data_IF_486723589235
#
_entry.id   IF_486723589235
#
_cell.length_a   1.000
_cell.length_b   1.000
_cell.length_c   1.000
_cell.angle_alpha   90.00
_cell.angle_beta   90.00
_cell.angle_gamma   90.00
#
_symmetry.space_group_name_H-M   'P 1'
#
loop_
_entity.id
_entity.type
_entity.pdbx_description
1 polymer ?
#
# COMPACT_ATOMS: atom_id res chain seq x y z
N UNK A 1 2.86 -5.56 -14.37
CA UNK A 1 1.96 -6.08 -14.93
C UNK A 1 0.91 -6.92 -14.28
N UNK A 2 0.62 -6.69 -12.93
CA UNK A 2 -0.46 -8.22 -12.81
C UNK A 2 -1.93 -7.62 -12.11
N UNK A 3 -2.10 -5.98 -12.71
CA UNK A 3 -3.62 -5.46 -12.38
C UNK A 3 -4.34 -5.66 -14.08
N UNK A 4 -3.74 -5.78 -15.32
CA UNK A 4 -3.96 -5.76 -16.19
C UNK A 4 -5.30 -6.37 -17.07
N UNK A 5 -5.58 -7.53 -15.63
CA UNK A 5 -7.12 -8.25 -16.26
C UNK A 5 -7.82 -7.66 -15.43
N UNK A 6 -7.83 -6.29 -14.91
CA UNK A 6 -9.31 -5.58 -14.80
C UNK A 6 -9.85 -4.89 -15.81
N UNK A 7 -11.03 -5.27 -15.70
CA UNK A 7 -12.19 -4.61 -17.24
C UNK A 7 -11.36 -2.91 -16.86
N UNK A 8 -11.26 -2.31 -17.85
CA UNK A 8 -10.85 -1.10 -17.87
C UNK A 8 -11.98 0.07 -17.10
N UNK A 9 -11.66 0.07 -16.01
CA UNK A 9 -12.09 0.89 -15.04
C UNK A 9 -12.71 2.64 -15.40
N UNK A 10 -14.46 2.52 -15.84
CA UNK A 10 -15.34 2.95 -16.01
C UNK A 10 -15.57 4.23 -15.14
N UNK A 11 -14.69 4.36 -14.24
CA UNK A 11 -14.52 5.39 -12.90
C UNK A 11 -13.08 5.59 -13.37
N UNK A 12 -13.47 7.06 -13.50
CA UNK A 12 -11.98 8.09 -12.74
C UNK A 12 -12.50 9.42 -12.06
N UNK A 13 -11.27 9.18 -11.18
CA UNK A 13 -11.64 9.99 -10.01
C UNK A 13 -11.37 11.81 -10.53
N UNK A 14 -12.39 12.39 -9.81
CA UNK A 14 -12.15 13.98 -10.17
C UNK A 14 -10.59 14.66 -10.18
N UNK A 15 -10.45 15.66 -10.98
CA UNK A 15 -9.09 16.11 -10.31
C UNK A 15 -8.79 16.98 -9.68
N UNK A 16 -10.43 17.93 -9.43
CA UNK A 16 -11.06 19.19 -8.73
C UNK A 16 -11.21 18.75 -7.08
N UNK A 17 -10.66 19.16 -6.06
CA UNK A 17 -10.90 18.66 -4.77
C UNK A 17 -12.67 19.33 -4.41
N UNK A 18 -12.59 20.46 -5.38
CA UNK A 18 -14.31 20.68 -5.20
C UNK A 18 -15.12 19.49 -5.76
N UNK A 19 -14.53 18.74 -6.90
CA UNK A 19 -15.37 17.60 -7.45
C UNK A 19 -15.38 16.32 -6.18
N UNK A 20 -14.53 16.69 -5.99
CA UNK A 20 -14.31 15.17 -5.04
C UNK A 20 -15.55 15.43 -3.88
N UNK A 21 -14.93 16.35 -3.59
CA UNK A 21 -16.19 17.06 -2.62
C UNK A 21 -17.32 16.79 -2.47
N UNK A 22 -18.19 16.27 -4.06
CA UNK A 22 -19.04 16.91 -4.21
C UNK A 22 -19.63 15.39 -4.43
N UNK A 23 -18.80 14.55 -4.92
CA UNK A 23 -19.41 12.77 -5.06
C UNK A 23 -20.50 12.37 -4.14
N UNK A 24 -21.23 11.74 -4.98
CA UNK A 24 -22.09 10.79 -4.31
C UNK A 24 -21.93 9.28 -4.15
N UNK A 25 -21.34 9.49 -4.99
CA UNK A 25 -21.09 7.36 -5.66
C UNK A 25 -19.33 7.50 -6.20
N UNK A 26 -19.32 5.79 -5.39
CA UNK A 26 -17.70 5.46 -5.98
C UNK A 26 -17.87 4.35 -6.72
N UNK A 27 -17.68 4.11 -8.04
CA UNK A 27 -18.04 2.66 -8.70
C UNK A 27 -19.81 2.25 -8.45
N UNK A 28 -20.36 3.23 -8.44
CA UNK A 28 -21.87 2.85 -8.73
C UNK A 28 -22.25 2.67 -7.09
N UNK A 29 -21.64 2.72 -6.18
CA UNK A 29 -21.86 2.62 -4.30
C UNK A 29 -21.99 3.94 -3.66
N UNK A 30 -23.12 4.23 -3.10
CA UNK A 30 -23.33 5.54 -2.37
C UNK A 30 -22.12 5.31 -0.92
N UNK A 31 -21.63 6.71 -1.27
CA UNK A 31 -20.38 7.09 -0.11
C UNK A 31 -20.59 6.74 1.29
N UNK A 32 -21.63 6.73 1.68
CA UNK A 32 -22.07 6.55 2.81
C UNK A 32 -21.87 5.28 3.40
N UNK A 33 -22.04 4.08 2.39
CA UNK A 33 -22.18 2.71 2.30
C UNK A 33 -20.34 2.48 1.90
N UNK A 34 -20.24 2.99 1.43
CA UNK A 34 -18.33 2.85 1.37
C UNK A 34 -17.75 3.37 2.62
N UNK A 35 -18.45 4.68 2.71
CA UNK A 35 -17.35 5.04 4.21
C UNK A 35 -17.93 3.94 5.32
N UNK A 36 -19.15 3.22 5.52
CA UNK A 36 -20.06 2.11 6.64
C UNK A 36 -18.65 1.14 5.99
N UNK A 37 -18.23 0.47 5.25
CA UNK A 37 -17.82 -0.46 4.99
C UNK A 37 -16.34 -0.25 5.27
N UNK A 38 -15.81 1.20 5.12
CA UNK A 38 -13.94 1.32 5.48
C UNK A 38 -13.89 1.43 7.34
N UNK A 39 -14.98 1.53 8.41
CA UNK A 39 -14.76 1.77 9.39
C UNK A 39 -13.95 0.84 10.14
N UNK A 40 -13.63 0.76 11.36
CA UNK A 40 -13.05 -0.28 11.91
C UNK A 40 -14.46 -1.23 12.91
N UNK A 41 -14.75 -2.58 12.27
CA UNK A 41 -15.51 -2.86 12.73
C UNK A 41 -14.79 -4.10 13.92
N UNK A 42 -14.99 -4.35 15.27
CA UNK A 42 -14.11 -5.61 15.89
C UNK A 42 -15.10 -6.63 15.48
N UNK A 43 -16.32 -6.70 15.03
CA UNK A 43 -17.26 -7.83 15.00
C UNK A 43 -17.99 -8.11 13.47
N UNK A 44 -17.03 -7.50 12.67
CA UNK A 44 -17.60 -7.43 10.80
C UNK A 44 -16.15 -8.43 10.22
N UNK A 45 -16.45 -8.87 9.11
CA UNK A 45 -15.67 -9.11 7.63
C UNK A 45 -15.20 -8.57 7.16
N UNK A 46 -15.33 -7.20 7.14
CA UNK A 46 -14.12 -6.08 5.72
C UNK A 46 -13.27 -6.03 6.28
N UNK A 47 -13.12 -4.91 7.52
CA UNK A 47 -11.50 -4.98 8.29
C UNK A 47 -11.25 -4.47 9.49
N UNK A 48 -10.94 -5.18 10.32
CA UNK A 48 -10.69 -5.12 12.22
C UNK A 48 -10.11 -4.14 12.71
N UNK A 49 -9.32 -3.28 11.33
CA UNK A 49 -8.62 -1.90 11.88
C UNK A 49 -9.16 -1.08 11.02
N UNK A 50 -9.88 -0.86 9.57
CA UNK A 50 -10.67 0.04 8.56
C UNK A 50 -9.64 0.37 8.34
N UNK A 51 -10.36 0.99 7.08
CA UNK A 51 -9.58 2.18 6.06
C UNK A 51 -9.58 3.36 6.36
N UNK A 52 -10.63 3.96 7.09
CA UNK A 52 -11.07 4.94 7.83
C UNK A 52 -10.74 4.79 9.11
N UNK A 53 -10.60 6.41 9.67
CA UNK A 53 -11.06 6.23 11.32
C UNK A 53 -12.26 6.63 11.62
N UNK A 54 -12.86 6.09 12.66
CA UNK A 54 -14.17 6.38 13.13
C UNK A 54 -14.83 7.38 12.84
N UNK A 55 -14.30 8.75 12.59
CA UNK A 55 -15.14 9.99 12.58
C UNK A 55 -14.95 10.85 11.18
N UNK A 56 -14.00 9.85 10.71
CA UNK A 56 -13.60 10.37 9.11
C UNK A 56 -14.16 10.58 7.83
N UNK A 57 -14.27 11.78 7.18
CA UNK A 57 -15.17 11.37 5.79
C UNK A 57 -14.08 10.83 4.98
N UNK A 58 -15.10 9.97 3.65
CA UNK A 58 -13.67 9.65 3.03
C UNK A 58 -13.56 10.95 1.81
N UNK A 59 -14.69 11.44 1.42
CA UNK A 59 -14.45 12.34 0.97
C UNK A 59 -12.95 13.56 0.90
N UNK A 60 -13.30 13.93 2.11
CA UNK A 60 -12.15 15.11 2.60
C UNK A 60 -10.74 14.23 2.97
N UNK A 61 -10.79 12.86 3.33
CA UNK A 61 -9.54 12.31 3.24
C UNK A 61 -9.10 12.33 1.84
N UNK A 62 -9.86 11.87 0.67
CA UNK A 62 -9.26 11.87 -1.00
C UNK A 62 -9.67 13.56 -1.20
N UNK A 63 -9.81 14.62 -0.53
CA UNK A 63 -9.81 15.86 -1.16
C UNK A 63 -8.37 15.97 -0.43
N UNK A 64 -7.81 16.23 0.66
CA UNK A 64 -6.67 16.76 1.56
C UNK A 64 -5.41 15.80 1.20
N UNK A 65 -5.75 14.81 1.04
CA UNK A 65 -4.67 13.98 -0.10
C UNK A 65 -4.38 14.78 -1.53
N UNK A 66 -5.37 14.70 -2.16
CA UNK A 66 -5.31 15.62 -3.42
C UNK A 66 -4.46 16.75 -3.35
N UNK A 67 -5.32 17.34 -3.01
CA UNK A 67 -4.57 19.00 -2.33
C UNK A 67 -2.87 18.55 -1.93
N UNK A 68 -2.57 18.17 -1.43
CA UNK A 68 -1.51 17.70 -0.62
C UNK A 68 -0.50 16.99 -2.18
N UNK A 69 -0.85 16.12 -2.72
CA UNK A 69 -0.20 15.70 -4.17
C UNK A 69 0.12 16.93 -4.77
N UNK A 70 -1.10 17.62 -5.12
CA UNK A 70 -1.34 19.08 -6.12
C UNK A 70 0.18 20.11 -5.49
N UNK A 71 -0.11 20.24 -4.73
CA UNK A 71 1.49 20.47 -3.40
C UNK A 71 2.50 20.37 -3.81
N UNK A 72 2.75 19.02 -3.86
CA UNK A 72 4.42 17.93 -3.92
C UNK A 72 4.57 18.38 -5.16
N UNK A 73 3.62 18.81 -6.15
CA UNK A 73 3.59 19.01 -7.02
C UNK A 73 3.98 17.76 -8.41
N UNK A 74 3.18 16.21 -7.66
CA UNK A 74 3.04 15.14 -8.33
C UNK A 74 1.74 14.91 -8.75
N UNK A 75 1.31 13.81 -8.89
CA UNK A 75 0.56 13.01 -9.66
C UNK A 75 0.37 11.76 -8.93
N UNK A 76 -1.05 11.02 -8.50
CA UNK A 76 -1.15 10.32 -7.95
C UNK A 76 -0.46 8.72 -8.53
N UNK A 77 -0.75 9.35 -10.16
CA UNK A 77 0.18 8.20 -10.77
C UNK A 77 1.85 7.59 -10.62
N UNK A 78 2.22 9.01 -10.54
CA UNK A 78 3.48 8.81 -10.41
C UNK A 78 3.86 8.18 -9.11
N UNK A 79 3.06 8.19 -7.64
CA UNK A 79 3.29 8.19 -6.45
C UNK A 79 3.02 6.39 -6.68
N UNK A 80 2.04 6.28 -6.93
CA UNK A 80 2.01 4.27 -7.76
C UNK A 80 2.72 3.85 -8.49
N UNK A 81 3.42 4.60 -9.29
CA UNK A 81 4.18 3.72 -10.27
C UNK A 81 5.42 3.78 -9.27
N UNK A 82 5.55 4.46 -8.40
CA UNK A 82 6.95 4.31 -7.71
C UNK A 82 6.94 3.35 -6.55
N UNK A 83 5.75 3.16 -6.12
CA UNK A 83 5.31 2.34 -5.35
C UNK A 83 5.65 0.85 -5.82
N UNK A 84 4.82 0.64 -7.42
CA UNK A 84 4.70 -0.33 -8.15
C UNK A 84 6.35 -0.53 -8.11
N UNK A 85 7.39 -0.20 -8.58
CA UNK A 85 8.43 -0.54 -8.37
C UNK A 85 8.96 -1.61 -7.48
N UNK A 86 8.68 -0.93 -6.26
CA UNK A 86 8.67 -1.62 -4.75
C UNK A 86 8.52 -3.28 -4.91
N UNK A 87 6.73 -2.62 -5.12
CA UNK A 87 6.42 -4.37 -5.16
C UNK A 87 6.84 -4.90 -6.31
N UNK A 88 7.01 -5.02 -7.61
CA UNK A 88 7.89 -5.83 -8.81
C UNK A 88 9.15 -6.81 -7.76
N UNK A 89 9.65 -6.20 -7.04
CA UNK A 89 10.75 -6.70 -6.30
C UNK A 89 10.23 -7.93 -5.51
N UNK A 90 9.78 -7.91 -5.00
CA UNK A 90 8.47 -9.35 -4.12
C UNK A 90 8.86 -10.11 -5.13
N UNK A 91 9.62 -11.60 -5.17
CA UNK A 91 8.90 -12.29 -5.42
C UNK A 91 7.36 -13.34 -4.99
N UNK A 92 6.30 -12.40 -5.96
CA UNK A 92 5.22 -13.25 -5.99
C UNK A 92 5.41 -14.78 -6.56
N UNK A 93 4.27 -15.78 -6.21
CA UNK A 93 4.05 -16.80 -7.11
C UNK A 93 3.24 -16.02 -7.94
N UNK A 94 2.92 -16.43 -8.96
CA UNK A 94 1.84 -15.60 -9.75
C UNK A 94 0.32 -15.93 -9.39
N UNK A 95 -0.38 -15.56 -8.80
CA UNK A 95 -1.52 -15.58 -8.36
C UNK A 95 -2.22 -16.27 -9.55
N UNK A 96 -2.37 -17.62 -9.93
CA UNK A 96 -3.81 -18.41 -10.69
C UNK A 96 -4.64 -18.13 -9.99
N UNK A 97 -5.57 -17.28 -10.26
CA UNK A 97 -7.32 -17.37 -9.70
C UNK A 97 -8.18 -18.15 -10.08
N UNK A 98 -7.74 -18.98 -10.35
CA UNK A 98 -8.53 -20.23 -11.27
C UNK A 98 -8.09 -21.73 -11.13
N UNK A 99 -6.79 -21.87 -10.34
CA UNK A 99 -6.54 -23.49 -10.16
C UNK A 99 -6.75 -23.96 -8.71
N UNK A 100 -7.35 -23.12 -7.84
CA UNK A 100 -7.11 -23.90 -6.62
C UNK A 100 -8.39 -24.82 -6.33
N UNK A 101 -8.52 -25.79 -5.99
CA UNK A 101 -9.37 -27.26 -5.47
C UNK A 101 -10.40 -26.66 -4.61
N UNK A 102 -11.49 -26.76 -4.85
CA UNK A 102 -12.49 -26.21 -3.40
C UNK A 102 -12.15 -27.57 -2.13
N UNK A 103 -11.72 -28.65 -2.49
CA UNK A 103 -11.35 -29.53 -1.33
C UNK A 103 -10.98 -28.94 0.43
N UNK A 104 -12.24 -29.46 1.07
CA UNK A 104 -11.44 -29.06 2.49
C UNK A 104 -10.86 -27.98 2.83
N UNK A 105 -11.57 -26.96 3.19
CA UNK A 105 -11.60 -25.80 3.66
C UNK A 105 -10.96 -25.88 5.32
N UNK A 106 -11.13 -26.85 6.05
CA UNK A 106 -11.24 -27.14 7.17
C UNK A 106 -10.41 -27.29 7.98
N UNK A 107 -9.23 -28.07 7.37
CA UNK A 107 -7.95 -28.72 7.70
C UNK A 107 -6.31 -27.94 7.88
N UNK A 108 -6.74 -26.58 7.51
CA UNK A 108 -5.44 -26.04 6.64
C UNK A 108 -5.47 -24.68 8.39
N UNK A 109 -6.13 -25.00 9.35
CA UNK A 109 -6.11 -23.96 10.37
C UNK A 109 -4.92 -24.19 11.15
N UNK A 110 -4.78 -23.19 11.69
CA UNK A 110 -3.34 -23.22 12.49
C UNK A 110 -1.81 -23.72 12.60
N UNK A 111 -0.94 -23.19 11.59
CA UNK A 111 0.31 -22.83 12.21
C UNK A 111 0.88 -21.09 11.99
N UNK A 112 1.16 -20.51 12.56
CA UNK A 112 1.61 -18.99 12.63
C UNK A 112 2.95 -19.64 11.77
N UNK A 113 2.96 -19.66 10.70
CA UNK A 113 4.67 -19.10 10.55
C UNK A 113 4.98 -17.99 10.02
N UNK A 114 5.65 -17.16 10.47
CA UNK A 114 6.38 -15.70 9.29
C UNK A 114 7.41 -16.10 8.88
N UNK A 115 6.97 -16.27 7.29
CA UNK A 115 7.85 -17.15 6.40
C UNK A 115 8.31 -15.26 5.85
N UNK A 116 10.00 -14.85 6.53
CA UNK A 116 10.35 -13.90 5.38
C UNK A 116 11.24 -14.28 4.31
N UNK A 117 10.65 -13.54 3.08
CA UNK A 117 11.18 -14.09 2.12
C UNK A 117 12.55 -13.12 2.02
N UNK A 118 13.80 -13.63 1.33
CA UNK A 118 15.03 -12.91 0.95
C UNK A 118 14.57 -11.51 0.06
N UNK A 119 14.70 -10.94 1.01
CA UNK A 119 14.84 -9.51 0.20
C UNK A 119 15.35 -8.88 -0.95
N UNK A 120 15.20 -8.01 -1.64
CA UNK A 120 15.76 -7.67 -3.33
C UNK A 120 16.40 -6.30 -2.83
N UNK A 121 17.58 -5.63 -3.43
CA UNK A 121 17.68 -4.44 -3.56
C UNK A 121 17.34 -3.96 -4.69
N UNK A 122 16.39 -3.04 -4.55
CA UNK A 122 15.72 -2.19 -5.53
C UNK A 122 16.29 -0.53 -5.30
N UNK A 123 16.45 -0.41 -7.32
CA UNK A 123 16.52 1.58 -7.03
C UNK A 123 15.32 2.07 -7.16
N UNK A 124 15.20 3.25 -6.83
CA UNK A 124 13.57 4.09 -7.03
C UNK A 124 14.13 5.41 -7.04
N UNK A 125 14.20 6.25 -7.91
CA UNK A 125 14.37 7.68 -7.57
C UNK A 125 16.13 7.60 -7.58
N UNK A 126 16.99 6.99 -7.83
CA UNK A 126 18.63 7.05 -7.68
C UNK A 126 18.92 6.86 -6.40
N UNK A 127 17.44 5.83 -5.42
CA UNK A 127 18.05 5.67 -3.73
C UNK A 127 17.76 4.05 -4.09
N UNK A 128 18.56 3.37 -3.26
CA UNK A 128 18.84 1.92 -2.79
C UNK A 128 17.66 1.57 -2.05
N UNK A 129 16.96 0.31 -2.23
CA UNK A 129 16.15 0.12 -0.89
C UNK A 129 16.02 -1.58 -0.74
N UNK A 130 16.13 -2.02 0.29
CA UNK A 130 15.99 -3.53 0.23
C UNK A 130 14.02 -3.75 0.48
N UNK A 131 13.59 -4.56 -0.06
CA UNK A 131 12.72 -4.81 -0.02
C UNK A 131 12.22 -6.36 0.41
N UNK A 132 11.93 -6.53 1.27
CA UNK A 132 11.05 -7.92 2.08
C UNK A 132 10.15 -8.10 2.11
N UNK A 133 9.29 -9.43 1.55
CA UNK A 133 8.00 -9.32 1.65
C UNK A 133 7.16 -10.44 3.26
N UNK A 134 6.44 -9.44 4.29
CA UNK A 134 6.32 -10.05 5.32
C UNK A 134 5.12 -10.82 4.92
N UNK A 135 4.64 -12.10 4.69
CA UNK A 135 3.89 -12.88 4.91
C UNK A 135 3.53 -12.97 6.08
N UNK A 136 1.63 -12.42 6.21
CA UNK A 136 1.28 -13.06 7.25
C UNK A 136 -0.02 -13.70 7.04
N UNK A 137 0.46 -15.43 7.20
CA UNK A 137 -0.84 -16.19 6.81
C UNK A 137 -1.95 -16.00 7.74
N UNK A 138 -3.01 -15.13 7.48
CA UNK A 138 -3.77 -14.95 8.24
C UNK A 138 -5.27 -15.93 8.02
N UNK A 139 -5.58 -16.92 8.73
CA UNK A 139 -6.37 -18.27 8.55
C UNK A 139 -7.61 -17.81 8.03
N UNK A 140 -8.10 -16.70 7.50
CA UNK A 140 -8.58 -16.12 6.51
C UNK A 140 -8.74 -16.58 5.10
N UNK A 141 -8.98 -18.22 4.91
CA UNK A 141 -10.32 -17.68 4.09
C UNK A 141 -10.19 -17.03 2.81
N UNK A 142 -9.81 -17.61 1.53
CA UNK A 142 -9.73 -17.10 0.14
C UNK A 142 -11.02 -16.68 -0.04
N UNK A 143 -11.95 -15.26 0.56
CA UNK A 143 -13.07 -14.78 0.38
C UNK A 143 -12.39 -13.76 -0.39
N UNK A 144 -13.35 -13.59 -1.47
CA UNK A 144 -13.22 -12.12 -2.43
C UNK A 144 -13.94 -11.34 -1.50
N UNK A 145 -12.35 -10.31 -1.00
CA UNK A 145 -12.21 -9.57 -0.14
C UNK A 145 -12.69 -8.25 -1.36
N UNK A 146 -13.67 -8.01 -1.15
CA UNK A 146 -14.08 -6.51 -1.60
C UNK A 146 -12.86 -5.92 -1.04
N UNK A 147 -12.50 -5.10 -2.10
CA UNK A 147 -12.39 -3.59 -2.05
C UNK A 147 -12.69 -2.44 -0.98
N UNK A 148 -11.90 -1.45 -0.14
CA UNK A 148 -13.18 -0.40 0.70
C UNK A 148 -13.64 0.25 -0.63
N UNK A 149 -13.32 0.45 -1.77
CA UNK A 149 -13.74 1.02 -2.66
C UNK A 149 -15.06 -0.14 -3.82
N UNK A 150 -15.44 -1.29 -2.66
CA UNK A 150 -16.68 -1.83 -3.75
C UNK A 150 -15.71 -2.69 -4.83
N UNK A 151 -14.50 -2.63 -5.38
CA UNK A 151 -14.44 -4.00 -6.11
C UNK A 151 -13.99 -5.13 -5.43
N UNK A 152 -13.56 -6.05 -6.46
CA UNK A 152 -13.74 -7.51 -5.63
C UNK A 152 -12.29 -7.84 -5.87
N UNK A 153 -11.35 -8.04 -5.18
CA UNK A 153 -10.05 -8.61 -5.33
C UNK A 153 -9.69 -9.88 -4.56
N UNK A 154 -8.77 -10.87 -4.87
CA UNK A 154 -8.63 -12.09 -4.79
C UNK A 154 -7.24 -12.14 -4.45
N UNK A 155 -6.74 -12.53 -3.40
CA UNK A 155 -5.58 -12.68 -2.91
C UNK A 155 -5.00 -12.72 -1.25
N UNK A 156 -4.04 -13.02 -1.04
CA UNK A 156 -3.72 -13.14 0.48
C UNK A 156 -3.00 -11.93 0.49
N UNK A 157 -3.00 -11.52 1.68
CA UNK A 157 -2.78 -10.55 2.72
C UNK A 157 -1.77 -10.18 2.67
N UNK A 158 -0.30 -9.19 2.32
CA UNK A 158 0.94 -9.62 2.47
C UNK A 158 1.03 -7.75 2.52
N UNK A 159 2.38 -7.71 3.80
CA UNK A 159 2.29 -6.40 4.15
C UNK A 159 3.93 -6.62 3.22
N UNK A 160 4.54 -5.66 2.48
CA UNK A 160 5.48 -5.07 1.94
C UNK A 160 6.31 -4.38 2.77
N UNK A 161 7.61 -4.68 3.81
CA UNK A 161 8.57 -4.20 4.41
C UNK A 161 9.65 -3.69 3.47
N UNK A 162 9.92 -2.10 2.88
CA UNK A 162 10.59 -1.28 2.30
C UNK A 162 11.82 -0.73 3.36
N UNK A 163 13.23 -1.00 3.32
CA UNK A 163 13.81 -0.37 4.10
C UNK A 163 15.00 0.81 2.84
N UNK A 164 14.74 1.99 3.28
CA UNK A 164 16.08 2.94 2.92
C UNK A 164 17.76 2.68 3.11
N UNK A 165 18.34 2.00 2.14
CA UNK A 165 19.80 1.90 2.32
C UNK A 165 20.24 2.82 2.63
N UNK A 166 20.14 3.66 1.46
CA UNK A 166 21.28 5.12 1.34
C UNK A 166 20.72 5.85 2.98
N UNK A 167 19.44 5.73 3.26
CA UNK A 167 19.20 6.71 4.00
C UNK A 167 19.81 6.11 5.64
N UNK A 168 19.82 4.58 5.71
CA UNK A 168 20.70 3.98 6.86
C UNK A 168 22.30 4.45 7.07
N UNK A 169 22.55 4.71 5.88
CA UNK A 169 24.21 4.94 5.01
C UNK A 169 24.44 6.01 5.83
N UNK A 170 23.45 7.26 5.68
CA UNK A 170 23.73 8.35 5.59
C UNK A 170 23.48 8.63 7.00
N UNK A 171 22.51 8.57 8.37
CA UNK A 171 21.84 8.97 9.19
C UNK A 171 22.54 8.03 10.12
N UNK A 172 23.18 6.77 9.92
CA UNK A 172 23.54 5.53 11.00
C UNK A 172 24.63 5.06 11.10
N UNK A 173 25.37 5.35 9.89
CA UNK A 173 26.68 4.62 9.21
C UNK A 173 26.52 3.28 9.11
N UNK A 174 25.25 2.60 8.29
CA UNK A 174 25.17 1.01 8.04
C UNK A 174 24.94 0.91 6.64
N UNK A 175 25.64 0.53 6.23
CA UNK A 175 25.66 -0.20 4.89
C UNK A 175 24.87 -1.77 4.81
N UNK A 176 24.15 -1.63 3.64
CA UNK A 176 22.77 -3.07 4.13
C UNK A 176 23.21 -3.76 2.58
N UNK A 177 23.09 -5.07 2.66
CA UNK A 177 23.84 -5.64 1.14
C UNK A 177 22.02 -6.60 1.46
N UNK A 178 22.09 -7.11 2.58
CA UNK A 178 21.02 -8.03 2.61
C UNK A 178 20.03 -7.86 3.52
N UNK A 179 18.87 -8.89 3.93
CA UNK A 179 18.03 -8.51 5.18
C UNK A 179 18.75 -9.17 6.39
N UNK A 180 19.90 -9.90 6.23
CA UNK A 180 20.23 -10.21 7.31
C UNK A 180 21.29 -9.24 8.12
N UNK A 181 21.72 -8.28 7.21
CA UNK A 181 22.91 -7.10 7.76
C UNK A 181 21.60 -6.44 7.98
N UNK A 182 20.33 -6.41 8.25
CA UNK A 182 19.51 -5.00 8.13
C UNK A 182 18.78 -5.84 9.75
N UNK A 183 18.72 -7.34 9.77
CA UNK A 183 18.60 -7.48 11.30
C UNK A 183 19.14 -7.81 12.22
N UNK A 184 20.67 -7.78 11.84
CA UNK A 184 21.69 -7.76 13.31
C UNK A 184 21.81 -5.73 13.21
N UNK A 185 21.40 -4.66 12.71
CA UNK A 185 21.41 -3.23 12.90
C UNK A 185 20.31 -3.24 13.66
N UNK A 186 19.04 -3.65 13.55
CA UNK A 186 18.09 -3.57 14.63
C UNK A 186 17.88 -4.57 15.60
N UNK A 187 18.56 -5.15 15.32
CA UNK A 187 18.68 -6.41 17.03
C UNK A 187 19.80 -5.78 17.53
N UNK A 188 20.62 -4.63 17.43
CA UNK A 188 21.88 -4.16 18.57
C UNK A 188 21.71 -2.52 18.86
N UNK A 189 20.04 -1.98 18.24
CA UNK A 189 19.54 -1.24 18.54
C UNK A 189 20.10 0.21 18.22
N UNK A 190 20.65 0.19 17.00
CA UNK A 190 21.37 1.41 16.05
C UNK A 190 20.38 2.08 15.26
N UNK A 191 19.16 1.78 15.35
CA UNK A 191 18.14 2.01 14.27
C UNK A 191 17.15 2.92 14.79
N UNK A 192 17.61 4.37 15.65
CA UNK A 192 16.61 4.38 16.24
C UNK A 192 15.15 5.10 16.17
N UNK A 193 14.50 5.58 15.14
CA UNK A 193 13.29 5.85 14.26
C UNK A 193 13.35 5.04 13.21
N UNK A 194 12.39 4.22 13.50
CA UNK A 194 12.56 3.48 12.52
C UNK A 194 11.43 3.90 11.53
N UNK A 195 10.41 4.43 11.63
CA UNK A 195 9.48 5.21 10.45
C UNK A 195 10.18 5.75 9.28
N UNK A 196 11.18 6.16 9.65
CA UNK A 196 11.79 7.35 8.57
C UNK A 196 12.56 6.60 7.44
N UNK A 197 13.23 5.60 7.73
CA UNK A 197 13.82 4.66 7.53
C UNK A 197 13.88 3.29 6.88
N UNK A 198 12.12 2.52 7.21
CA UNK A 198 11.29 1.87 7.17
C UNK A 198 9.51 2.03 7.00
N UNK A 199 9.21 1.68 6.22
CA UNK A 199 7.51 1.72 5.96
C UNK A 199 7.25 -0.42 5.51
N UNK A 200 5.92 -0.56 5.93
CA UNK A 200 5.02 -1.41 5.80
C UNK A 200 3.98 -0.95 5.23
N UNK A 201 3.73 -1.44 4.14
CA UNK A 201 2.32 -1.04 3.53
C UNK A 201 1.77 -2.76 3.14
N UNK A 202 0.67 -2.25 2.54
CA UNK A 202 -0.50 -3.33 2.15
C UNK A 202 -0.12 -3.37 0.56
N UNK A 203 0.06 -4.73 0.22
CA UNK A 203 0.45 -4.98 -1.17
C UNK A 203 -0.84 -4.12 -2.20
N UNK A 204 -2.42 -3.93 -2.12
CA UNK A 204 -3.13 -3.51 -2.44
C UNK A 204 -2.79 -1.23 -2.23
N UNK A 205 -2.05 -1.19 -1.70
CA UNK A 205 -2.19 0.81 -1.13
C UNK A 205 -1.48 1.47 -2.70
N UNK A 206 -0.74 0.73 -3.79
CA UNK A 206 -0.41 1.15 -4.98
C UNK A 206 -1.37 0.98 -6.01
N UNK A 207 -2.23 0.26 -5.61
CA UNK A 207 -3.47 -0.03 -6.08
C UNK A 207 -4.42 1.06 -6.20
N UNK A 208 -5.14 1.08 -4.84
CA UNK A 208 -5.37 2.31 -4.15
C UNK A 208 -5.63 3.35 -4.89
N UNK A 209 -3.91 3.68 -4.49
CA UNK A 209 -3.71 5.50 -5.10
C UNK A 209 -3.66 5.56 -6.71
N UNK A 210 -3.44 4.65 -7.23
CA UNK A 210 -3.52 4.58 -8.33
C UNK A 210 -4.94 4.62 -9.11
N UNK A 211 -5.78 4.35 -8.62
CA UNK A 211 -7.35 3.87 -9.07
C UNK A 211 -8.22 4.95 -8.22
N UNK A 212 -7.90 5.01 -7.16
CA UNK A 212 -8.58 6.33 -6.20
C UNK A 212 -8.25 7.17 -5.78
N UNK A 213 -6.95 7.30 -5.71
CA UNK A 213 -6.20 8.58 -5.18
C UNK A 213 -6.27 8.22 -3.85
N UNK A 214 -6.62 7.00 -2.95
CA UNK A 214 -6.06 6.88 -1.72
C UNK A 214 -4.97 6.31 -0.94
N UNK A 215 -5.02 7.04 0.46
CA UNK A 215 -3.74 6.69 1.11
C UNK A 215 -4.40 5.69 2.72
N UNK A 216 -5.37 5.42 2.29
CA UNK A 216 -6.00 5.30 3.52
C UNK A 216 -6.06 6.18 4.61
N UNK A 217 -7.10 6.01 5.91
CA UNK A 217 -7.86 7.56 6.39
C UNK A 217 -6.70 7.73 7.23
N UNK A 218 -6.40 9.15 8.03
CA UNK A 218 -5.67 9.60 8.92
C UNK A 218 -5.89 8.93 10.47
N UNK A 219 -6.60 8.23 10.41
CA UNK A 219 -6.23 7.33 12.02
C UNK A 219 -6.11 5.82 11.73
N UNK A 220 -5.93 5.19 10.58
CA UNK A 220 -5.90 4.22 10.01
C UNK A 220 -4.20 3.47 10.45
N UNK A 221 -4.43 2.74 11.18
CA UNK A 221 -2.92 2.08 11.48
C UNK A 221 -1.68 1.78 10.31
N UNK A 222 -2.44 1.58 9.57
CA UNK A 222 -1.99 1.51 8.30
C UNK A 222 -1.64 2.59 7.24
N UNK A 223 -2.45 3.47 7.42
CA UNK A 223 -2.08 5.32 6.57
C UNK A 223 -0.11 5.28 6.66
N UNK A 224 0.14 5.35 5.04
CA UNK A 224 1.26 6.00 4.79
C UNK A 224 0.65 7.19 4.09
N UNK A 225 0.72 8.73 4.24
CA UNK A 225 0.65 9.19 3.19
C UNK A 225 0.95 9.73 2.43
N UNK A 226 0.69 10.70 1.33
CA UNK A 226 1.46 11.38 0.33
C UNK A 226 2.97 11.97 0.18
N UNK A 227 2.87 12.80 1.38
CA UNK A 227 3.75 13.30 2.40
C UNK A 227 5.31 12.31 2.74
N UNK A 228 4.69 11.62 3.47
CA UNK A 228 5.70 10.57 3.82
C UNK A 228 6.16 9.52 2.62
N UNK A 229 5.77 9.41 2.03
CA UNK A 229 5.95 8.06 0.29
C UNK A 229 6.90 8.94 -0.43
N UNK A 230 6.46 10.47 -0.58
CA UNK A 230 7.70 10.86 -1.59
C UNK A 230 9.00 11.56 -0.53
N UNK A 231 8.71 11.59 0.57
CA UNK A 231 10.01 12.33 1.29
C UNK A 231 10.77 10.47 1.18
N UNK A 232 10.06 9.68 1.90
CA UNK A 232 10.63 8.72 1.90
C UNK A 232 11.34 7.97 0.18
N UNK A 233 10.81 8.07 -0.59
CA UNK A 233 11.24 7.90 -1.94
C UNK A 233 11.81 8.84 -2.69
N UNK A 234 12.13 10.02 -1.50
CA UNK A 234 12.80 10.98 -2.63
C UNK A 234 12.83 11.48 -3.63
N UNK A 235 11.52 11.11 -3.67
CA UNK A 235 10.05 11.46 -5.22
C UNK A 235 10.69 13.27 -5.22
N UNK A 236 10.78 13.93 -6.48
CA UNK A 236 11.19 15.21 -7.01
C UNK A 236 9.97 15.71 -7.90
N UNK A 237 9.73 16.59 -7.98
CA UNK A 237 8.73 16.78 -9.20
C UNK A 237 10.19 17.56 -10.43
N UNK A 238 10.37 16.28 -11.06
CA UNK A 238 11.47 16.76 -12.04
C UNK A 238 10.77 17.54 -13.35
N UNK A 239 10.52 18.94 -13.16
CA UNK A 239 10.12 20.10 -13.88
C UNK A 239 10.48 19.27 -15.66
N UNK A 240 11.67 18.88 -15.52
CA UNK A 240 12.35 18.21 -17.07
C UNK A 240 11.57 17.14 -17.84
N UNK A 241 10.19 16.53 -17.07
CA UNK A 241 9.23 15.55 -18.53
C UNK A 241 8.61 16.82 -19.51
N UNK A 242 8.54 18.10 -19.22
CA UNK A 242 7.82 18.56 -20.45
C UNK A 242 8.25 19.31 -21.39
N UNK A 243 8.87 18.45 -22.74
CA UNK A 243 9.54 18.46 -23.65
C UNK A 243 10.69 17.63 -24.31
N UNK A 244 9.78 16.22 -25.14
CA UNK A 244 10.24 15.81 -25.91
C UNK A 244 9.45 15.69 -26.94
#
# INVERSE_FOLDING_TARGET
MFYDNLEPAQFVMPRSTQDILALKHINGLPISEIEKNMRPDPSMHYSYHGFLGKDESLLHVLAQDNDTVIRLGLSHNEIANAMDLLFQAVPYPPIRMNEWPRRKFHDFLYDYKKEMHTGKIVVVNGMRFLVSLETYEHNSVTATQRSPMGDNYVGRSHSIRVTNIDKLKSEFGIDVETSADLGRAISDGRTGNLKSIQFNFPSILSYLIRRYEFYEGHQSPYRIGPEEIVAFLNMRHDNNLRSV
#
